data_IF_975060167078
#
_entry.id   IF_975060167078
#
_cell.length_a   1.000
_cell.length_b   1.000
_cell.length_c   1.000
_cell.angle_alpha   90.00
_cell.angle_beta   90.00
_cell.angle_gamma   90.00
#
_symmetry.space_group_name_H-M   'P 1'
#
loop_
_entity.id
_entity.type
_entity.pdbx_description
1 polymer ?
#
# COMPACT_ATOMS: atom_id res chain seq x y z
N UNK A 1 31.99 88.78 4.07
CA UNK A 1 32.00 89.81 3.43
C UNK A 1 30.02 89.79 2.90
N UNK A 2 29.02 90.20 3.52
CA UNK A 2 27.84 90.52 3.01
C UNK A 2 27.05 89.55 2.26
N UNK A 3 26.03 89.31 2.69
CA UNK A 3 24.97 89.98 2.68
C UNK A 3 24.07 89.65 1.27
N UNK A 4 22.87 89.65 0.54
CA UNK A 4 21.44 89.77 1.17
C UNK A 4 20.71 88.77 0.33
N UNK A 5 19.40 88.23 0.84
CA UNK A 5 17.86 88.75 0.93
C UNK A 5 17.08 88.48 0.01
N UNK A 6 16.05 87.50 -0.07
CA UNK A 6 14.75 87.94 -0.21
C UNK A 6 14.06 87.11 -1.37
N UNK A 7 12.93 86.47 -1.11
CA UNK A 7 11.89 86.09 -2.10
C UNK A 7 11.10 85.24 -2.02
N UNK A 8 9.81 85.48 -1.37
CA UNK A 8 8.78 84.37 -1.10
C UNK A 8 8.24 84.08 -2.41
N UNK A 9 8.00 83.21 -2.88
CA UNK A 9 6.25 83.12 -3.42
C UNK A 9 5.76 81.36 -3.33
N UNK A 10 4.71 81.42 -2.91
CA UNK A 10 3.86 80.26 -1.98
C UNK A 10 3.14 79.74 -3.45
N UNK A 11 3.15 78.61 -3.60
CA UNK A 11 2.47 77.44 -4.85
C UNK A 11 2.07 76.66 -3.77
N UNK A 12 0.74 76.49 -3.52
CA UNK A 12 0.13 75.11 -3.36
C UNK A 12 0.08 74.41 -4.64
N UNK A 13 0.16 72.70 -4.71
CA UNK A 13 -0.98 71.75 -4.84
C UNK A 13 -0.42 70.37 -4.79
N UNK A 14 -1.12 69.53 -4.28
CA UNK A 14 -1.26 68.32 -4.59
C UNK A 14 -0.46 67.32 -3.85
N UNK A 15 -1.20 66.71 -2.67
CA UNK A 15 -0.88 65.38 -2.36
C UNK A 15 -1.35 64.57 -2.98
N UNK A 16 -0.22 63.30 -3.48
CA UNK A 16 -1.02 62.47 -4.11
C UNK A 16 -0.30 60.82 -3.30
N UNK A 17 -1.39 60.87 -2.45
CA UNK A 17 -0.60 59.54 -1.42
C UNK A 17 -0.36 58.15 -2.05
N UNK A 18 0.62 57.75 -2.69
CA UNK A 18 0.66 56.56 -2.79
C UNK A 18 0.76 55.50 -1.93
N UNK A 19 -0.59 55.39 -1.62
CA UNK A 19 -0.88 53.90 -0.56
C UNK A 19 0.26 52.65 -1.16
N UNK A 20 1.84 52.44 -1.12
CA UNK A 20 2.41 51.27 -1.18
C UNK A 20 1.36 50.32 0.05
N UNK A 21 0.20 49.34 -0.77
CA UNK A 21 0.17 48.05 0.11
C UNK A 21 1.41 47.26 -0.18
N UNK A 22 2.00 46.80 0.84
CA UNK A 22 2.36 45.88 0.98
C UNK A 22 1.69 44.36 1.38
N UNK A 23 1.62 43.84 0.46
CA UNK A 23 0.96 42.71 0.57
C UNK A 23 2.01 41.78 1.53
N UNK A 24 2.07 41.63 2.90
CA UNK A 24 2.39 40.56 3.56
C UNK A 24 1.86 39.33 3.08
N UNK A 25 2.89 38.48 2.36
CA UNK A 25 2.63 37.30 1.56
C UNK A 25 2.51 36.48 3.11
N UNK A 26 1.60 36.07 4.05
CA UNK A 26 1.50 35.00 5.01
C UNK A 26 2.19 34.05 4.92
N UNK A 27 3.10 33.27 5.57
CA UNK A 27 4.21 32.20 5.52
C UNK A 27 3.22 31.30 5.72
N UNK A 28 2.82 30.39 4.46
CA UNK A 28 2.12 29.35 4.39
C UNK A 28 2.21 28.63 5.96
N UNK A 29 0.49 28.18 6.28
CA UNK A 29 0.18 27.40 7.24
C UNK A 29 0.94 26.09 6.92
N UNK A 30 2.39 25.81 7.35
CA UNK A 30 2.69 24.60 7.01
C UNK A 30 1.79 24.02 8.03
N UNK A 31 1.01 22.61 7.31
CA UNK A 31 -0.26 22.59 8.25
C UNK A 31 0.65 21.58 9.24
N UNK A 32 0.66 21.79 10.43
CA UNK A 32 1.47 21.23 11.40
C UNK A 32 0.52 19.61 11.45
N UNK A 33 1.46 18.61 11.24
CA UNK A 33 1.56 17.39 11.13
C UNK A 33 0.38 17.27 12.41
N UNK A 34 -0.88 16.61 12.06
CA UNK A 34 -1.65 15.85 12.84
C UNK A 34 -0.84 14.84 14.11
N UNK A 35 -1.18 15.32 14.79
CA UNK A 35 -0.17 13.29 15.97
C UNK A 35 -1.32 12.72 16.11
N UNK A 36 -1.18 11.07 16.35
CA UNK A 36 -2.29 10.44 16.06
C UNK A 36 -2.83 10.80 17.88
N UNK A 37 -3.98 10.21 17.95
CA UNK A 37 -4.61 10.24 19.50
C UNK A 37 -3.63 8.83 20.46
N UNK A 38 -2.88 9.47 21.57
CA UNK A 38 -2.70 8.85 22.58
C UNK A 38 -3.24 7.66 22.97
N UNK A 39 -4.63 7.90 23.21
CA UNK A 39 -5.32 6.67 23.65
C UNK A 39 -6.17 6.41 22.66
N UNK A 40 -7.34 5.16 22.49
CA UNK A 40 -8.57 5.05 21.77
C UNK A 40 -9.68 6.00 22.15
N UNK A 41 -10.14 6.89 21.03
CA UNK A 41 -11.37 7.06 21.28
C UNK A 41 -12.41 6.73 21.87
N UNK A 42 -13.36 7.23 22.82
CA UNK A 42 -13.95 6.46 23.56
C UNK A 42 -15.00 6.01 22.76
N UNK A 43 -15.72 6.29 22.27
CA UNK A 43 -16.55 5.83 20.72
C UNK A 43 -16.29 4.30 20.09
N UNK A 44 -15.25 4.08 19.91
CA UNK A 44 -14.76 2.89 19.29
C UNK A 44 -14.96 1.50 19.68
N UNK A 45 -16.08 0.87 19.15
CA UNK A 45 -16.18 -0.31 19.38
C UNK A 45 -15.35 -1.35 18.30
N UNK A 46 -15.83 -2.19 19.08
CA UNK A 46 -15.10 -3.67 17.97
C UNK A 46 -15.47 -3.88 16.72
N UNK A 47 -14.51 -4.48 16.13
CA UNK A 47 -14.78 -4.76 14.54
C UNK A 47 -15.58 -6.41 14.90
N UNK A 48 -16.25 -5.96 13.98
CA UNK A 48 -17.53 -7.56 13.72
C UNK A 48 -16.09 -8.14 12.81
N UNK A 49 -15.64 -9.74 13.16
CA UNK A 49 -14.96 -10.70 12.66
C UNK A 49 -15.73 -10.85 11.35
N UNK A 50 -16.08 -10.80 10.74
CA UNK A 50 -16.55 -10.63 9.21
C UNK A 50 -16.44 -9.29 8.34
N UNK A 51 -15.97 -7.90 9.58
CA UNK A 51 -16.10 -7.04 8.63
C UNK A 51 -17.23 -6.04 8.30
N UNK A 52 -18.18 -7.07 8.60
CA UNK A 52 -19.30 -6.34 8.17
C UNK A 52 -20.22 -5.17 8.85
N UNK A 53 -19.29 -4.47 9.76
CA UNK A 53 -19.59 -2.98 10.32
C UNK A 53 -18.59 -2.20 9.55
N UNK A 54 -17.55 -2.51 8.92
CA UNK A 54 -16.49 -1.59 8.38
C UNK A 54 -17.01 -1.52 7.10
N UNK A 55 -16.77 -0.37 6.62
CA UNK A 55 -17.79 0.79 5.38
C UNK A 55 -16.53 0.00 4.20
N UNK A 56 -17.12 -0.26 2.90
CA UNK A 56 -16.68 -0.69 1.59
C UNK A 56 -16.69 0.26 0.75
N UNK A 57 -15.71 0.77 -0.32
CA UNK A 57 -16.08 1.61 -1.11
C UNK A 57 -16.61 1.71 -2.33
N UNK A 58 -16.83 -0.06 -2.51
CA UNK A 58 -17.70 -0.50 -4.10
C UNK A 58 -18.26 -1.74 -3.38
N UNK A 59 -19.42 -2.41 -3.96
CA UNK A 59 -19.57 -3.51 -3.81
C UNK A 59 -18.64 -4.79 -3.65
N UNK A 60 -19.47 -5.35 -2.48
CA UNK A 60 -18.34 -6.72 -2.30
C UNK A 60 -18.97 -8.37 -2.52
N UNK A 61 -18.75 -9.14 -3.21
CA UNK A 61 -18.95 -10.08 -4.12
C UNK A 61 -17.72 -11.21 -2.98
N UNK A 62 -18.62 -12.49 -3.72
CA UNK A 62 -17.83 -13.92 -2.92
C UNK A 62 -17.60 -14.77 -4.18
N UNK A 63 -16.39 -15.05 -4.00
CA UNK A 63 -15.92 -16.49 -4.53
C UNK A 63 -16.23 -17.92 -3.67
N UNK A 64 -17.01 -18.55 -4.05
CA UNK A 64 -16.85 -19.98 -3.16
C UNK A 64 -15.86 -20.72 -3.38
N UNK A 65 -15.11 -20.96 -2.65
CA UNK A 65 -13.31 -21.56 -1.81
C UNK A 65 -13.88 -22.80 -1.15
N UNK A 66 -13.68 -24.13 -2.07
CA UNK A 66 -13.36 -25.12 -1.23
C UNK A 66 -12.11 -25.75 -0.51
N UNK A 67 -11.76 -25.87 0.34
CA UNK A 67 -10.24 -25.76 1.09
C UNK A 67 -9.97 -26.72 2.29
N UNK A 68 -9.48 -27.75 2.24
CA UNK A 68 -9.07 -29.21 3.55
C UNK A 68 -10.92 -29.28 3.50
N UNK A 69 -11.74 -29.78 2.90
CA UNK A 69 -13.00 -30.44 3.51
C UNK A 69 -14.02 -28.92 3.95
N UNK A 70 -13.42 -27.90 4.30
CA UNK A 70 -14.05 -26.57 4.53
C UNK A 70 -14.27 -25.91 3.08
N UNK A 71 -16.27 -25.89 3.93
CA UNK A 71 -16.75 -24.26 2.69
C UNK A 71 -16.60 -23.31 2.53
N UNK A 72 -16.06 -22.39 2.26
CA UNK A 72 -15.03 -20.94 2.77
C UNK A 72 -15.94 -19.78 1.62
N UNK A 73 -15.37 -18.43 1.76
CA UNK A 73 -15.95 -17.57 0.67
C UNK A 73 -14.66 -16.87 0.68
N UNK A 74 -14.29 -16.36 -0.59
CA UNK A 74 -13.18 -15.30 -0.29
C UNK A 74 -14.33 -14.27 -1.40
N UNK A 75 -14.24 -12.74 -0.47
CA UNK A 75 -14.33 -11.38 -0.77
C UNK A 75 -13.59 -10.62 -1.50
N UNK A 76 -14.29 -10.28 -2.37
CA UNK A 76 -13.56 -9.08 -3.69
C UNK A 76 -14.51 -8.07 -3.96
N UNK A 77 -14.06 -7.15 -4.26
CA UNK A 77 -14.46 -6.08 -4.99
C UNK A 77 -13.70 -6.19 -6.65
N UNK A 78 -14.86 -6.28 -7.43
CA UNK A 78 -14.54 -6.09 -9.05
C UNK A 78 -15.48 -4.41 -9.26
N UNK A 79 -14.30 -4.10 -9.83
CA UNK A 79 -14.68 -2.50 -9.96
C UNK A 79 -14.12 -2.28 -11.72
N UNK A 80 -14.95 -1.82 -12.13
CA UNK A 80 -15.22 -1.64 -13.57
C UNK A 80 -14.72 -0.26 -13.78
N UNK A 81 -14.07 -0.25 -15.26
CA UNK A 81 -13.35 1.49 -15.24
C UNK A 81 -14.37 2.23 -15.59
N UNK A 82 -13.55 3.51 -15.25
CA UNK A 82 -14.43 4.88 -14.82
C UNK A 82 -13.86 5.92 -16.35
N UNK A 83 -12.58 5.46 -16.60
CA UNK A 83 -12.28 6.00 -17.51
C UNK A 83 -12.46 5.43 -19.06
N UNK A 84 -12.11 5.37 -20.43
CA UNK A 84 -11.61 4.72 -21.34
C UNK A 84 -11.66 3.35 -20.76
N UNK A 85 -12.15 2.45 -21.19
CA UNK A 85 -11.76 0.99 -21.02
C UNK A 85 -10.64 0.28 -22.14
N UNK A 86 -9.47 -0.06 -21.59
CA UNK A 86 -8.33 -0.32 -21.94
C UNK A 86 -8.11 -1.85 -22.29
N UNK A 87 -9.38 -2.61 -21.65
CA UNK A 87 -8.93 -4.18 -21.85
C UNK A 87 -8.51 -5.20 -21.07
N UNK A 88 -7.93 -4.65 -20.03
CA UNK A 88 -6.95 -4.99 -19.14
C UNK A 88 -7.31 -4.74 -17.71
N UNK A 89 -7.35 -6.20 -16.98
CA UNK A 89 -7.59 -6.24 -15.59
C UNK A 89 -6.07 -6.17 -14.73
N UNK A 90 -6.46 -5.61 -13.65
CA UNK A 90 -5.69 -5.85 -12.84
C UNK A 90 -5.88 -6.11 -11.36
N UNK A 91 -5.50 -7.15 -10.57
CA UNK A 91 -5.61 -8.04 -9.21
C UNK A 91 -4.71 -6.98 -8.14
N UNK A 92 -5.66 -7.07 -7.11
CA UNK A 92 -4.66 -6.10 -6.22
C UNK A 92 -4.89 -7.01 -5.30
N UNK A 93 -3.34 -7.45 -4.37
CA UNK A 93 -3.06 -7.94 -3.29
C UNK A 93 -2.61 -6.93 -2.06
N UNK A 94 -3.69 -7.17 -1.01
CA UNK A 94 -3.14 -6.32 0.41
C UNK A 94 -1.93 -6.44 0.90
N UNK A 95 -1.47 -6.10 2.07
CA UNK A 95 -0.76 -6.60 3.00
C UNK A 95 -1.32 -6.84 4.36
N UNK A 96 -0.07 -7.34 4.73
CA UNK A 96 -0.68 -8.59 5.97
C UNK A 96 -1.61 -7.60 7.22
N UNK A 97 -1.87 -6.56 7.53
CA UNK A 97 -2.48 -5.87 8.03
C UNK A 97 -3.95 -4.93 7.70
N UNK A 98 -3.76 -5.36 6.15
CA UNK A 98 -4.74 -4.85 5.62
C UNK A 98 -5.90 -5.55 5.02
N UNK A 99 -7.12 -4.91 4.17
CA UNK A 99 -8.09 -6.21 3.37
C UNK A 99 -7.96 -4.88 2.62
N UNK A 100 -8.86 -5.24 1.27
CA UNK A 100 -9.08 -4.39 -0.28
C UNK A 100 -9.44 -3.04 0.20
N UNK A 101 -10.82 -2.28 1.08
CA UNK A 101 -10.85 -1.53 1.14
C UNK A 101 -9.67 -0.09 1.64
N UNK A 102 -8.74 -0.12 1.98
CA UNK A 102 -7.50 0.45 2.34
C UNK A 102 -6.76 1.43 1.17
N UNK A 103 -6.93 0.15 -0.02
CA UNK A 103 -6.22 0.42 -1.16
C UNK A 103 -7.39 1.10 -2.40
N UNK A 104 -8.61 2.00 -1.66
CA UNK A 104 -9.37 2.66 -2.66
C UNK A 104 -8.52 3.89 -3.64
N UNK A 105 -7.72 4.35 -3.01
CA UNK A 105 -7.34 5.58 -3.98
C UNK A 105 -6.56 5.13 -5.12
N UNK A 106 -5.63 3.59 -4.93
CA UNK A 106 -5.02 3.04 -6.09
C UNK A 106 -5.97 2.43 -7.02
N UNK A 107 -7.12 1.68 -6.48
CA UNK A 107 -8.29 1.39 -7.32
C UNK A 107 -8.84 2.65 -8.02
N UNK A 108 -8.91 3.39 -7.55
CA UNK A 108 -9.52 4.22 -8.24
C UNK A 108 -8.66 5.27 -9.46
N UNK A 109 -7.42 4.90 -9.31
CA UNK A 109 -6.57 6.11 -10.31
C UNK A 109 -6.85 4.68 -11.41
N UNK A 110 -6.37 3.15 -11.01
CA UNK A 110 -6.17 2.48 -12.20
C UNK A 110 -7.51 2.05 -12.72
N UNK A 111 -8.72 2.50 -12.15
CA UNK A 111 -9.99 2.39 -13.20
C UNK A 111 -10.54 3.59 -13.84
N UNK A 112 -9.45 4.80 -13.37
CA UNK A 112 -9.48 6.22 -14.24
C UNK A 112 -8.92 6.15 -15.30
N UNK A 113 -7.79 5.44 -15.00
CA UNK A 113 -6.65 4.88 -16.44
C UNK A 113 -7.20 4.24 -17.22
N UNK A 114 -8.39 3.47 -17.20
CA UNK A 114 -9.30 2.36 -17.94
C UNK A 114 -8.86 1.12 -17.73
N UNK A 115 -8.49 0.43 -16.75
CA UNK A 115 -8.17 -0.66 -15.82
C UNK A 115 -9.66 -1.08 -15.66
N UNK A 116 -9.64 -2.70 -15.64
CA UNK A 116 -11.00 -3.48 -14.50
C UNK A 116 -9.87 -3.68 -13.41
N UNK A 117 -10.25 -3.42 -12.00
CA UNK A 117 -9.65 -3.38 -10.68
C UNK A 117 -10.06 -4.59 -9.65
N UNK A 118 -9.49 -5.51 -9.50
CA UNK A 118 -9.99 -6.74 -8.49
C UNK A 118 -9.28 -6.64 -7.46
N UNK A 119 -9.63 -5.97 -6.34
CA UNK A 119 -8.95 -6.27 -4.91
C UNK A 119 -9.86 -7.18 -4.20
N UNK A 120 -8.57 -8.21 -3.68
CA UNK A 120 -9.15 -9.59 -3.02
C UNK A 120 -9.34 -9.02 -1.83
N UNK A 121 -10.38 -9.76 -0.53
CA UNK A 121 -9.82 -10.32 0.59
C UNK A 121 -9.34 -11.36 0.61
N UNK A 122 -7.87 -11.51 1.36
CA UNK A 122 -7.37 -12.94 1.41
C UNK A 122 -7.85 -14.20 2.38
N UNK A 123 -8.23 -15.05 2.64
CA UNK A 123 -8.50 -15.61 3.66
C UNK A 123 -7.68 -15.33 4.69
N UNK A 124 -8.73 -15.06 6.02
CA UNK A 124 -7.87 -14.78 7.09
C UNK A 124 -7.96 -13.23 7.09
N UNK A 125 -9.01 -12.29 5.91
CA UNK A 125 -8.57 -11.21 6.38
C UNK A 125 -10.36 -10.27 5.96
N UNK A 126 -10.66 -9.25 5.97
CA UNK A 126 -12.03 -8.52 5.57
C UNK A 126 -12.69 -9.30 5.27
N UNK A 127 -13.77 -9.15 4.51
CA UNK A 127 -14.51 -10.41 4.76
C UNK A 127 -15.36 -11.05 3.85
N UNK A 128 -13.53 -11.96 3.71
CA UNK A 128 -13.77 -13.63 4.07
C UNK A 128 -13.45 -13.92 5.10
N UNK A 129 -13.65 -15.46 4.82
CA UNK A 129 -13.82 -16.85 5.81
C UNK A 129 -12.95 -16.51 6.60
N UNK A 130 -12.68 -17.00 7.71
CA UNK A 130 -11.53 -17.01 8.95
C UNK A 130 -11.23 -18.58 9.33
N UNK A 131 -10.75 -19.24 8.27
CA UNK A 131 -10.55 -20.77 8.59
C UNK A 131 -8.86 -21.00 9.43
N UNK A 132 -9.13 -21.56 10.33
CA UNK A 132 -8.51 -22.00 11.35
C UNK A 132 -7.33 -23.33 10.75
N UNK A 133 -6.44 -22.69 9.67
CA UNK A 133 -5.77 -23.79 8.58
C UNK A 133 -4.43 -22.69 8.96
N UNK A 134 -3.68 -24.01 7.96
CA UNK A 134 -2.17 -23.37 7.77
C UNK A 134 -1.73 -22.95 6.79
N UNK A 135 -1.76 -21.68 7.04
CA UNK A 135 -1.68 -20.31 5.95
C UNK A 135 -0.35 -20.40 5.46
N UNK A 136 -0.20 -20.33 4.19
CA UNK A 136 1.00 -20.43 2.87
C UNK A 136 0.49 -19.41 1.88
N UNK A 137 1.77 -19.03 0.99
CA UNK A 137 1.55 -18.07 -0.45
C UNK A 137 0.56 -18.87 -1.30
N UNK A 138 0.53 -20.05 -1.56
CA UNK A 138 0.24 -20.80 -2.51
C UNK A 138 -1.28 -21.10 -2.38
N UNK A 139 -1.97 -20.41 -1.26
CA UNK A 139 -3.36 -20.25 -0.98
C UNK A 139 -3.93 -18.89 -1.75
N UNK A 140 -3.65 -18.37 -1.46
CA UNK A 140 -4.02 -17.08 -1.91
C UNK A 140 -4.05 -16.88 -2.90
N UNK A 141 -2.65 -17.69 -4.01
CA UNK A 141 -2.30 -17.48 -5.04
C UNK A 141 -3.79 -18.34 -6.34
N UNK A 142 -4.05 -19.79 -5.71
CA UNK A 142 -4.81 -20.37 -5.83
C UNK A 142 -5.89 -19.84 -6.19
N UNK A 143 -6.64 -19.39 -4.72
CA UNK A 143 -7.45 -18.69 -5.05
C UNK A 143 -8.29 -17.96 -5.90
N UNK A 144 -6.91 -17.02 -5.91
CA UNK A 144 -7.21 -15.70 -7.23
C UNK A 144 -7.09 -16.44 -8.28
N UNK A 145 -6.36 -17.47 -8.47
CA UNK A 145 -6.40 -18.03 -10.24
C UNK A 145 -7.75 -18.38 -9.98
N UNK A 146 -8.81 -19.21 -9.21
CA UNK A 146 -9.91 -19.85 -9.22
C UNK A 146 -10.60 -18.38 -9.40
N UNK A 147 -10.28 -16.94 -8.74
CA UNK A 147 -11.30 -16.12 -9.08
C UNK A 147 -11.35 -15.18 -10.68
N UNK A 148 -9.84 -15.50 -11.01
CA UNK A 148 -10.07 -15.23 -12.48
C UNK A 148 -10.54 -16.14 -13.59
N UNK A 149 -10.50 -17.20 -13.79
CA UNK A 149 -11.59 -18.22 -14.14
C UNK A 149 -13.15 -18.15 -14.12
N UNK A 150 -13.30 -18.06 -12.86
CA UNK A 150 -14.58 -17.81 -12.26
C UNK A 150 -15.61 -16.62 -13.40
N UNK A 151 -14.55 -15.69 -13.22
CA UNK A 151 -15.22 -14.24 -14.29
C UNK A 151 -14.59 -13.87 -15.69
N UNK A 152 -14.30 -15.09 -15.59
CA UNK A 152 -13.96 -15.23 -17.15
C UNK A 152 -12.15 -14.53 -17.95
N UNK A 153 -11.77 -14.22 -16.78
CA UNK A 153 -10.57 -13.76 -17.17
C UNK A 153 -9.60 -15.06 -17.49
N UNK A 154 -8.58 -14.96 -18.47
CA UNK A 154 -7.53 -15.68 -19.07
C UNK A 154 -6.33 -14.78 -18.30
N UNK A 155 -5.85 -13.74 -18.94
CA UNK A 155 -4.69 -12.73 -18.28
C UNK A 155 -5.33 -11.65 -17.52
N UNK A 156 -4.19 -11.22 -16.39
CA UNK A 156 -4.38 -9.84 -15.60
C UNK A 156 -2.95 -9.83 -15.02
N UNK A 157 -3.04 -8.31 -14.94
CA UNK A 157 -1.64 -7.56 -14.13
C UNK A 157 -1.60 -8.21 -12.46
N UNK A 158 -1.21 -8.39 -11.56
CA UNK A 158 -0.69 -8.40 -10.35
C UNK A 158 0.17 -7.49 -9.59
N UNK A 159 -0.38 -6.89 -8.69
CA UNK A 159 -0.18 -6.16 -7.53
C UNK A 159 -0.12 -6.08 -6.52
N UNK A 160 0.70 -6.43 -5.97
CA UNK A 160 1.22 -6.86 -4.26
C UNK A 160 2.00 -5.87 -3.26
N UNK A 161 1.34 -5.51 -2.24
CA UNK A 161 1.68 -4.78 -1.72
C UNK A 161 1.73 -5.49 -0.23
N UNK A 162 3.25 -5.06 0.62
CA UNK A 162 3.97 -5.67 1.39
C UNK A 162 4.11 -7.50 1.45
N UNK A 163 2.97 -8.22 2.20
CA UNK A 163 3.13 -9.61 2.11
C UNK A 163 2.73 -10.06 0.67
N UNK A 164 1.25 -8.50 0.06
CA UNK A 164 0.48 -9.32 -0.63
C UNK A 164 1.65 -9.22 -2.20
N UNK A 165 2.87 -8.39 -1.94
CA UNK A 165 4.16 -8.71 -2.83
C UNK A 165 4.58 -9.83 -2.93
N UNK A 166 4.45 -11.06 -1.84
CA UNK A 166 4.68 -11.99 -1.80
C UNK A 166 4.01 -13.00 -2.44
N UNK A 167 2.71 -12.49 -2.40
CA UNK A 167 1.29 -13.75 -2.89
C UNK A 167 1.45 -13.13 -4.23
N UNK A 168 2.25 -11.75 -5.01
CA UNK A 168 2.20 -11.48 -6.28
C UNK A 168 3.07 -12.52 -6.74
N UNK A 169 4.28 -12.45 -6.10
CA UNK A 169 5.48 -13.33 -6.52
C UNK A 169 5.00 -14.74 -6.53
N UNK A 170 4.73 -15.21 -5.79
CA UNK A 170 3.88 -16.70 -5.58
C UNK A 170 2.67 -16.93 -7.30
N UNK A 171 2.48 -15.79 -7.13
CA UNK A 171 1.18 -16.25 -8.45
C UNK A 171 1.79 -16.31 -9.63
N UNK A 172 2.98 -15.07 -9.46
CA UNK A 172 4.13 -14.79 -10.93
C UNK A 172 4.27 -16.12 -11.47
N UNK A 173 5.20 -16.96 -10.17
CA UNK A 173 5.53 -17.86 -10.56
C UNK A 173 5.01 -19.28 -10.93
N UNK A 174 3.70 -19.36 -9.96
CA UNK A 174 2.93 -20.66 -10.72
C UNK A 174 2.22 -20.74 -11.82
N UNK A 175 1.69 -19.17 -12.37
CA UNK A 175 0.77 -18.96 -13.57
C UNK A 175 1.25 -18.21 -14.03
N UNK A 176 2.68 -18.36 -14.93
CA UNK A 176 3.15 -17.46 -15.85
C UNK A 176 2.45 -17.32 -16.95
N UNK A 177 1.41 -18.10 -17.48
CA UNK A 177 0.70 -17.64 -18.78
C UNK A 177 -0.30 -16.74 -18.55
N UNK A 178 -0.82 -16.86 -16.83
CA UNK A 178 -1.96 -16.08 -16.76
C UNK A 178 -1.54 -14.61 -16.05
N UNK A 179 -0.42 -14.11 -16.14
CA UNK A 179 0.50 -13.06 -15.55
C UNK A 179 0.51 -12.01 -16.93
N UNK A 180 0.39 -11.35 -17.05
CA UNK A 180 0.73 -9.95 -18.04
C UNK A 180 1.96 -9.77 -17.24
N UNK A 181 1.76 -8.45 -16.17
CA UNK A 181 2.44 -7.80 -15.62
C UNK A 181 2.35 -8.31 -13.97
N UNK A 182 3.93 -7.95 -12.75
CA UNK A 182 3.72 -8.63 -11.94
C UNK A 182 4.51 -7.11 -10.58
N UNK A 183 3.68 -6.22 -10.34
CA UNK A 183 4.22 -5.11 -9.45
C UNK A 183 4.34 -5.82 -8.30
N UNK A 184 5.68 -5.47 -7.46
CA UNK A 184 6.60 -5.93 -6.13
C UNK A 184 6.31 -4.46 -5.33
N UNK A 185 5.25 -4.21 -4.71
CA UNK A 185 5.02 -2.89 -4.47
C UNK A 185 5.22 -3.03 -2.48
N UNK A 186 6.66 -2.38 -2.21
CA UNK A 186 7.25 -2.55 -0.41
C UNK A 186 7.35 -4.07 -0.45
N UNK A 187 7.45 -5.14 -0.96
CA UNK A 187 7.48 -6.19 -0.66
C UNK A 187 8.35 -6.39 0.66
N UNK A 188 8.30 -7.11 1.48
CA UNK A 188 8.63 -8.16 2.78
C UNK A 188 9.15 -9.22 2.16
N UNK A 189 9.77 -10.10 3.12
CA UNK A 189 10.47 -11.44 2.24
C UNK A 189 11.23 -11.15 1.75
N UNK A 190 12.41 -10.43 1.75
CA UNK A 190 12.97 -9.84 0.39
C UNK A 190 14.87 -10.59 0.81
N UNK A 191 14.37 -11.36 1.74
CA UNK A 191 15.65 -12.28 2.15
C UNK A 191 14.73 -13.81 3.09
N UNK A 192 15.79 -14.59 2.61
CA UNK A 192 15.61 -15.77 3.35
C UNK A 192 16.10 -15.73 4.86
N UNK A 193 15.20 -15.42 5.60
CA UNK A 193 15.10 -14.92 7.33
C UNK A 193 15.75 -16.67 8.20
N UNK A 194 15.44 -17.67 7.89
CA UNK A 194 15.81 -18.66 8.42
C UNK A 194 17.15 -19.26 8.70
N UNK A 195 18.10 -18.68 7.74
CA UNK A 195 19.71 -18.88 8.22
C UNK A 195 19.77 -17.56 9.20
N UNK A 196 20.57 -17.98 10.42
CA UNK A 196 20.81 -17.17 11.58
C UNK A 196 19.84 -16.43 12.28
N UNK A 197 18.10 -17.01 11.73
CA UNK A 197 17.53 -16.59 12.59
C UNK A 197 16.68 -18.00 13.59
N UNK A 198 16.33 -17.28 15.14
CA UNK A 198 16.08 -18.20 15.38
C UNK A 198 14.30 -18.36 15.06
N UNK A 199 13.74 -20.36 15.17
CA UNK A 199 12.47 -19.93 14.33
C UNK A 199 11.91 -19.47 16.27
N UNK A 200 10.33 -18.83 15.90
CA UNK A 200 9.43 -18.38 17.09
C UNK A 200 8.33 -19.34 17.13
N UNK A 201 8.17 -19.82 18.08
CA UNK A 201 7.32 -20.69 18.65
C UNK A 201 5.91 -20.42 18.63
N UNK A 202 4.99 -21.00 17.39
CA UNK A 202 3.63 -20.81 17.68
C UNK A 202 2.83 -20.55 18.40
N UNK A 203 3.11 -20.80 19.95
CA UNK A 203 2.51 -20.31 21.04
C UNK A 203 2.93 -19.06 21.46
N UNK A 204 4.15 -19.11 21.19
CA UNK A 204 4.49 -17.51 21.72
C UNK A 204 4.21 -16.28 20.63
N UNK A 205 3.96 -16.56 19.63
CA UNK A 205 3.56 -16.02 18.53
C UNK A 205 1.76 -15.46 18.48
N UNK A 206 1.30 -16.93 19.37
CA UNK A 206 0.00 -16.74 19.37
C UNK A 206 -0.31 -15.40 20.83
N UNK A 207 0.47 -15.78 21.59
CA UNK A 207 0.39 -14.67 23.16
C UNK A 207 1.16 -13.66 22.87
N UNK A 208 1.84 -13.03 21.70
CA UNK A 208 2.22 -11.97 21.51
C UNK A 208 1.02 -11.24 20.75
N UNK A 209 0.15 -12.14 19.89
CA UNK A 209 -1.20 -11.43 19.00
C UNK A 209 -1.89 -11.24 20.18
N UNK A 210 -2.57 -12.16 20.80
CA UNK A 210 -3.34 -12.17 21.82
C UNK A 210 -3.30 -10.60 22.85
N UNK A 211 -1.88 -9.97 23.45
CA UNK A 211 -1.67 -9.25 23.94
C UNK A 211 -1.23 -7.76 22.91
N UNK A 212 -2.01 -7.82 21.90
CA UNK A 212 -2.26 -6.65 21.08
C UNK A 212 -2.75 -5.77 21.89
N UNK A 213 -2.20 -4.41 21.78
CA UNK A 213 -2.92 -3.06 22.01
C UNK A 213 -3.14 -1.87 21.36
N UNK A 214 -4.20 -1.19 21.56
CA UNK A 214 -4.50 0.11 20.71
C UNK A 214 -2.20 0.75 20.58
N UNK A 215 -1.35 0.92 21.25
CA UNK A 215 -0.66 1.32 21.00
C UNK A 215 -0.18 0.57 20.05
N UNK A 216 -0.07 -1.01 20.65
CA UNK A 216 0.89 -1.70 19.66
C UNK A 216 0.11 -1.26 18.13
N UNK A 217 -0.82 -1.41 18.16
CA UNK A 217 -1.30 -1.19 16.48
C UNK A 217 -1.10 0.31 16.02
N UNK A 218 -1.24 1.53 16.48
CA UNK A 218 -0.58 2.76 16.46
C UNK A 218 1.03 2.90 15.77
N UNK A 219 1.72 2.09 16.66
CA UNK A 219 3.29 2.28 16.84
C UNK A 219 3.36 1.68 15.32
N UNK A 220 3.04 0.39 14.95
CA UNK A 220 2.98 -0.04 14.18
C UNK A 220 2.33 0.32 12.49
N UNK A 221 1.17 1.37 12.80
CA UNK A 221 0.78 2.67 11.77
C UNK A 221 1.76 3.62 11.39
N UNK A 222 2.13 3.79 12.42
CA UNK A 222 3.04 4.91 12.19
C UNK A 222 4.33 4.75 11.76
N UNK A 223 5.42 3.74 12.17
CA UNK A 223 6.07 2.76 10.43
C UNK A 223 6.04 3.43 9.28
N UNK A 224 4.33 3.16 8.90
CA UNK A 224 4.77 2.72 7.41
C UNK A 224 4.68 4.18 6.85
N UNK A 225 4.48 5.34 7.73
CA UNK A 225 4.17 6.83 6.79
C UNK A 225 5.26 7.82 7.46
N UNK A 226 6.61 7.49 7.29
CA UNK A 226 7.83 8.64 7.87
C UNK A 226 7.61 10.04 7.23
N UNK A 227 7.34 10.18 6.05
CA UNK A 227 6.47 11.92 5.89
C UNK A 227 5.73 12.89 6.89
N UNK A 228 4.75 11.95 7.63
CA UNK A 228 4.36 12.37 8.91
C UNK A 228 2.94 11.68 8.90
N UNK A 229 1.93 11.99 9.87
CA UNK A 229 0.66 10.95 10.30
C UNK A 229 -0.42 11.89 9.60
N UNK A 230 -1.21 11.25 8.92
CA UNK A 230 -2.52 11.91 8.76
C UNK A 230 -3.57 11.20 9.25
N UNK A 231 -4.83 11.97 9.70
CA UNK A 231 -5.62 12.08 9.94
C UNK A 231 -6.59 10.53 9.97
N UNK A 232 -6.47 10.59 8.49
CA UNK A 232 -7.16 9.38 7.80
C UNK A 232 -6.78 8.16 7.64
N UNK A 233 -5.24 7.86 8.29
CA UNK A 233 -5.06 7.10 8.47
C UNK A 233 -6.06 6.31 9.91
N UNK A 234 -6.15 7.16 11.05
CA UNK A 234 -6.77 6.51 12.19
C UNK A 234 -7.64 5.49 12.26
N UNK A 235 -8.89 5.66 10.67
CA UNK A 235 -9.76 4.66 10.26
C UNK A 235 -9.23 3.10 10.27
N UNK A 236 -7.61 3.18 9.93
CA UNK A 236 -7.25 1.45 9.72
C UNK A 236 -6.51 1.20 10.92
N UNK A 237 -6.02 2.40 11.73
CA UNK A 237 -5.94 1.81 13.46
C UNK A 237 -7.33 1.13 14.21
N UNK A 238 -8.21 2.25 13.97
CA UNK A 238 -9.68 1.68 14.43
C UNK A 238 -10.40 0.11 13.77
N UNK A 239 -9.79 0.22 12.75
CA UNK A 239 -11.21 -1.22 12.02
C UNK A 239 -9.36 -2.21 12.93
N UNK A 240 -7.98 -2.46 13.12
CA UNK A 240 -7.52 -3.33 13.74
C UNK A 240 -7.61 -3.11 14.97
N UNK A 241 -7.19 -1.90 15.52
CA UNK A 241 -7.83 -2.48 17.40
C UNK A 241 -8.93 -3.24 17.00
N UNK A 242 -10.05 -2.60 16.49
CA UNK A 242 -11.15 -3.05 16.75
C UNK A 242 -11.66 -4.49 17.12
N UNK A 243 -10.78 -5.38 16.19
CA UNK A 243 -10.85 -6.76 16.29
C UNK A 243 -10.34 -7.39 17.88
N UNK A 244 -9.48 -6.36 18.19
CA UNK A 244 -8.92 -6.91 19.49
C UNK A 244 -10.38 -7.09 20.84
N UNK A 245 -11.10 -5.52 20.65
CA UNK A 245 -12.56 -5.61 21.19
C UNK A 245 -13.32 -6.60 21.25
N UNK A 246 -13.56 -7.37 19.75
CA UNK A 246 -13.96 -8.48 19.52
C UNK A 246 -13.86 -9.87 20.74
N UNK A 247 -15.02 -10.59 20.97
CA UNK A 247 -15.23 -11.32 21.78
C UNK A 247 -14.98 -12.77 20.45
N UNK A 248 -14.05 -12.50 18.96
CA UNK A 248 -13.53 -13.60 18.47
C UNK A 248 -12.14 -13.20 18.75
N UNK A 249 -11.53 -12.00 19.39
CA UNK A 249 -10.72 -11.86 18.61
C UNK A 249 -9.58 -12.83 19.29
N UNK A 250 -9.63 -14.08 20.17
CA UNK A 250 -8.55 -15.44 20.03
C UNK A 250 -8.16 -16.23 19.44
N UNK A 251 -9.56 -16.50 18.78
CA UNK A 251 -9.46 -17.08 17.03
C UNK A 251 -8.58 -16.26 15.96
N UNK A 252 -9.15 -14.76 16.25
CA UNK A 252 -8.10 -13.76 15.57
C UNK A 252 -6.85 -13.97 15.46
N UNK A 253 -6.43 -13.94 16.94
CA UNK A 253 -5.20 -13.88 17.22
C UNK A 253 -4.13 -15.12 17.05
N UNK A 254 -4.76 -16.33 16.91
CA UNK A 254 -4.22 -17.44 16.38
C UNK A 254 -3.98 -17.68 15.16
N UNK A 255 -5.26 -17.21 14.44
CA UNK A 255 -4.60 -17.02 12.77
C UNK A 255 -3.36 -15.70 12.58
N UNK A 256 -3.46 -14.84 12.73
CA UNK A 256 -2.68 -13.76 12.79
C UNK A 256 -0.98 -14.33 13.19
N UNK A 257 -0.92 -14.98 14.37
CA UNK A 257 0.18 -15.96 14.65
C UNK A 257 0.45 -16.94 13.31
N UNK A 258 -0.35 -17.63 12.99
CA UNK A 258 -0.04 -18.60 11.72
C UNK A 258 0.44 -17.51 10.41
N UNK A 259 -0.62 -16.20 10.26
CA UNK A 259 0.01 -15.82 9.08
C UNK A 259 1.73 -15.08 9.28
N UNK A 260 1.81 -14.89 10.40
CA UNK A 260 3.28 -14.12 10.64
C UNK A 260 4.44 -15.32 10.70
N UNK A 261 4.21 -16.83 10.65
CA UNK A 261 4.86 -18.31 10.27
C UNK A 261 5.19 -18.08 8.71
N UNK A 262 4.20 -17.87 7.96
CA UNK A 262 4.67 -17.69 6.50
C UNK A 262 6.26 -16.86 6.23
N UNK A 263 6.13 -15.65 7.09
CA UNK A 263 7.83 -15.06 6.67
C UNK A 263 8.60 -15.96 6.98
N UNK A 264 9.17 -16.94 7.79
CA UNK A 264 10.31 -17.76 8.20
C UNK A 264 9.96 -18.97 6.89
N UNK A 265 8.66 -19.85 6.93
CA UNK A 265 8.11 -21.12 6.86
C UNK A 265 8.25 -21.25 5.01
N UNK A 266 7.76 -19.87 4.33
CA UNK A 266 7.33 -20.36 3.02
C UNK A 266 7.95 -18.60 2.71
N UNK A 267 9.00 -18.53 2.08
CA UNK A 267 9.97 -17.79 1.21
C UNK A 267 10.07 -17.52 -0.28
N UNK A 268 9.73 -16.67 -0.43
CA UNK A 268 9.56 -16.38 -2.26
C UNK A 268 11.09 -16.09 -2.87
N UNK A 269 12.42 -16.32 -1.94
CA UNK A 269 13.42 -15.35 -2.85
C UNK A 269 13.93 -16.17 -3.34
N UNK A 270 13.81 -17.80 -3.80
CA UNK A 270 14.37 -18.45 -4.97
C UNK A 270 13.17 -18.90 -6.13
N UNK A 271 12.25 -17.85 -6.24
CA UNK A 271 11.61 -17.79 -7.51
C UNK A 271 11.58 -16.73 -8.31
N UNK A 272 12.26 -15.70 -7.96
CA UNK A 272 12.45 -14.71 -8.20
C UNK A 272 13.03 -14.86 -10.11
N UNK A 273 14.40 -15.92 -10.11
CA UNK A 273 15.20 -16.35 -11.12
C UNK A 273 14.38 -16.99 -11.97
N UNK A 274 13.02 -17.72 -11.66
CA UNK A 274 12.19 -18.39 -12.46
C UNK A 274 10.77 -17.70 -13.29
N UNK A 275 10.86 -16.12 -12.44
CA UNK A 275 10.04 -14.98 -13.30
C UNK A 275 10.09 -14.08 -14.74
N UNK A 276 9.70 -14.44 -15.52
CA UNK A 276 10.23 -14.18 -16.86
C UNK A 276 9.12 -12.87 -17.23
N UNK A 277 7.71 -12.78 -16.49
CA UNK A 277 7.25 -11.96 -16.63
C UNK A 277 7.42 -10.57 -16.09
N UNK A 278 6.88 -9.58 -17.06
CA UNK A 278 7.32 -8.17 -16.87
C UNK A 278 7.01 -7.81 -15.02
N UNK A 279 8.14 -7.62 -15.05
CA UNK A 279 8.17 -6.94 -13.36
C UNK A 279 8.21 -5.84 -12.81
N UNK A 280 7.36 -5.38 -12.14
CA UNK A 280 7.95 -3.74 -11.25
C UNK A 280 8.43 -3.81 -9.81
N UNK A 281 9.68 -3.69 -9.33
CA UNK A 281 9.92 -3.61 -8.22
C UNK A 281 10.07 -2.26 -7.56
N UNK A 282 9.24 -1.77 -6.52
CA UNK A 282 9.13 -0.59 -6.50
C UNK A 282 8.46 -0.19 -4.89
N UNK A 283 9.34 1.28 -4.33
CA UNK A 283 8.82 1.37 -3.29
C UNK A 283 9.45 2.60 -2.83
N UNK A 284 9.39 2.93 -1.54
CA UNK A 284 9.94 3.67 -0.63
C UNK A 284 11.39 3.53 0.20
N UNK A 285 12.20 4.94 0.08
CA UNK A 285 13.53 4.43 0.21
C UNK A 285 13.55 4.31 2.01
N UNK A 286 12.94 4.82 2.91
CA UNK A 286 12.58 4.90 3.84
C UNK A 286 11.24 4.21 4.99
N UNK A 287 11.96 3.00 4.60
CA UNK A 287 10.99 1.90 4.22
C UNK A 287 11.45 1.24 5.86
N UNK A 288 10.48 1.36 6.97
CA UNK A 288 10.66 1.47 8.76
C UNK A 288 10.99 -0.30 9.08
N UNK A 289 9.91 -0.90 7.97
CA UNK A 289 9.51 -1.76 8.45
C UNK A 289 10.73 -3.49 7.59
N UNK A 290 11.21 -2.67 6.46
CA UNK A 290 12.39 -3.29 5.75
C UNK A 290 13.39 -2.27 5.63
N UNK A 291 14.24 -2.73 6.67
CA UNK A 291 16.00 -2.18 6.62
C UNK A 291 16.04 -2.45 4.99
N UNK A 292 17.06 -1.14 4.83
CA UNK A 292 18.13 -0.90 4.07
C UNK A 292 17.08 -1.60 2.48
N UNK A 293 15.76 -0.98 2.75
CA UNK A 293 15.09 -1.72 1.27
C UNK A 293 15.54 -1.21 -0.11
N UNK A 294 16.00 -0.22 -0.33
CA UNK A 294 16.70 0.27 -1.95
C UNK A 294 17.69 -0.93 -2.15
N UNK A 295 18.39 -1.42 -1.38
CA UNK A 295 19.05 -2.52 -1.79
C UNK A 295 18.89 -3.84 -1.99
N UNK A 296 17.89 -3.86 -0.90
CA UNK A 296 17.36 -5.38 -1.34
C UNK A 296 16.37 -5.76 -2.23
N UNK A 297 15.29 -4.50 -2.73
CA UNK A 297 14.81 -4.50 -3.83
C UNK A 297 15.98 -4.41 -4.82
N UNK A 298 16.85 -3.84 -4.76
CA UNK A 298 17.66 -4.22 -6.28
C UNK A 298 18.29 -5.36 -6.14
N UNK A 299 18.87 -6.27 -5.31
CA UNK A 299 18.79 -7.39 -5.31
C UNK A 299 17.90 -8.58 -6.10
N UNK A 300 16.38 -8.03 -5.76
CA UNK A 300 15.11 -8.55 -6.25
C UNK A 300 15.61 -8.70 -7.72
N UNK A 301 15.35 -7.17 -8.44
CA UNK A 301 15.07 -6.78 -9.08
C UNK A 301 16.47 -7.39 -10.48
N UNK A 302 17.68 -7.53 -9.77
CA UNK A 302 18.69 -8.25 -10.78
C UNK A 302 18.45 -9.64 -10.79
N UNK A 303 17.61 -10.71 -9.90
CA UNK A 303 17.25 -11.95 -9.93
C UNK A 303 16.11 -12.23 -10.77
N UNK A 304 15.54 -11.05 -11.13
CA UNK A 304 14.08 -11.32 -12.24
C UNK A 304 15.05 -10.97 -13.31
N UNK A 305 14.05 -11.69 -14.47
CA UNK A 305 14.54 -12.12 -15.79
C UNK A 305 14.20 -10.68 -16.54
N UNK A 306 12.75 -10.11 -16.63
CA UNK A 306 12.68 -8.55 -17.04
C UNK A 306 12.40 -7.77 -15.83
N UNK A 307 13.03 -7.00 -15.10
CA UNK A 307 12.35 -6.09 -14.15
C UNK A 307 13.03 -4.43 -14.44
N UNK A 308 11.65 -3.75 -13.80
CA UNK A 308 12.05 -2.69 -13.54
C UNK A 308 12.24 -1.95 -11.86
N UNK A 309 13.31 -1.24 -11.76
CA UNK A 309 13.15 -0.63 -10.29
C UNK A 309 13.14 0.93 -10.57
N UNK A 310 12.15 0.84 -9.46
CA UNK A 310 11.73 2.73 -9.15
C UNK A 310 11.84 2.47 -7.49
N UNK A 311 12.73 3.28 -6.85
CA UNK A 311 13.30 3.91 -5.63
C UNK A 311 12.24 5.43 -4.91
N UNK A 312 11.45 5.38 -4.38
CA UNK A 312 11.03 6.90 -3.72
C UNK A 312 11.74 7.20 -2.32
N UNK A 313 12.67 8.21 -2.56
CA UNK A 313 13.50 9.09 -1.56
C UNK A 313 12.43 9.73 -0.75
N UNK A 314 12.92 9.29 0.77
CA UNK A 314 11.84 9.82 1.86
C UNK A 314 10.33 9.31 1.90
N UNK A 315 9.88 8.61 1.27
CA UNK A 315 8.86 7.77 1.27
C UNK A 315 9.11 6.19 1.42
N UNK A 316 8.09 6.08 2.67
CA UNK A 316 7.56 4.75 3.54
C UNK A 316 7.35 3.79 2.89
N UNK A 317 6.91 2.73 4.14
CA UNK A 317 6.15 1.36 3.86
C UNK A 317 4.92 1.26 2.65
N UNK A 318 4.02 2.22 2.10
CA UNK A 318 3.08 2.72 1.74
C UNK A 318 2.61 3.61 0.52
N UNK A 319 3.78 3.90 -0.27
CA UNK A 319 3.61 4.60 -1.44
C UNK A 319 2.44 5.11 -1.98
N UNK A 320 1.48 3.78 -2.12
CA UNK A 320 -0.11 4.52 -2.30
C UNK A 320 -0.74 5.24 -1.54
N UNK A 321 -0.62 4.85 -0.64
CA UNK A 321 -0.74 6.23 0.35
C UNK A 321 -0.24 7.18 0.58
N UNK A 322 0.98 7.74 0.72
CA UNK A 322 2.44 8.20 1.21
C UNK A 322 2.55 9.03 0.23
N UNK A 323 2.82 8.46 -1.15
CA UNK A 323 2.93 9.08 -2.58
C UNK A 323 1.97 9.02 -3.06
N UNK A 324 0.83 8.91 -3.21
CA UNK A 324 0.47 8.70 -4.63
C UNK A 324 0.27 9.28 -5.75
N UNK A 325 0.50 11.15 -5.96
CA UNK A 325 0.83 11.59 -6.99
C UNK A 325 2.11 11.64 -7.24
N UNK A 326 2.86 10.48 -7.24
CA UNK A 326 3.84 10.08 -8.17
C UNK A 326 3.47 8.43 -8.77
N UNK A 327 3.57 7.98 -7.42
CA UNK A 327 3.57 6.57 -7.28
C UNK A 327 2.28 6.06 -8.41
N UNK A 328 1.64 6.59 -8.13
CA UNK A 328 -0.09 5.73 -9.39
C UNK A 328 0.13 6.07 -10.82
N UNK A 329 0.80 7.25 -11.22
CA UNK A 329 1.10 7.39 -12.47
C UNK A 329 2.20 6.47 -13.09
N UNK A 330 3.40 6.35 -12.20
CA UNK A 330 4.77 5.41 -12.44
C UNK A 330 3.62 3.70 -12.37
N UNK A 331 3.13 3.30 -11.50
CA UNK A 331 2.41 2.07 -11.75
C UNK A 331 1.47 2.23 -13.09
N UNK A 332 0.46 3.09 -13.05
CA UNK A 332 -0.54 3.51 -14.87
C UNK A 332 0.43 2.89 -15.97
N UNK A 333 2.12 3.89 -15.93
CA UNK A 333 2.79 3.69 -16.82
C UNK A 333 3.10 2.22 -17.37
N UNK A 334 3.83 1.67 -16.22
CA UNK A 334 4.29 0.14 -15.70
C UNK A 334 3.14 -0.85 -16.82
N UNK A 335 2.09 -0.72 -16.00
CA UNK A 335 0.73 -1.90 -16.32
C UNK A 335 0.43 -1.28 -17.68
N UNK A 336 0.20 0.14 -18.68
CA UNK A 336 0.29 0.23 -19.63
C UNK A 336 1.20 -0.41 -20.70
N UNK A 337 2.31 -0.76 -20.24
CA UNK A 337 3.69 -1.30 -21.19
C UNK A 337 2.85 -2.37 -21.94
N UNK A 338 3.70 -2.62 -23.08
CA UNK A 338 3.52 -3.81 -23.74
C UNK A 338 4.20 -5.16 -22.77
N UNK A 339 3.53 -6.21 -22.37
CA UNK A 339 3.92 -7.09 -21.23
C UNK A 339 5.26 -8.15 -21.82
N UNK A 340 5.21 -8.23 -23.48
CA UNK A 340 6.56 -8.74 -24.39
C UNK A 340 7.72 -8.11 -24.76
N UNK A 341 7.81 -6.45 -24.00
CA UNK A 341 8.47 -5.74 -24.97
C UNK A 341 9.67 -6.02 -22.92
N UNK A 342 10.89 -5.89 -23.32
CA UNK A 342 11.95 -5.58 -21.92
C UNK A 342 11.32 -4.62 -21.49
N UNK A 343 11.63 -4.78 -20.03
CA UNK A 343 11.21 -3.81 -19.22
C UNK A 343 12.74 -2.97 -19.15
N UNK A 344 11.73 -1.62 -19.23
CA UNK A 344 13.29 -0.48 -18.69
C UNK A 344 14.21 -0.60 -17.69
N UNK A 345 15.35 -1.55 -18.14
CA UNK A 345 15.94 -1.70 -16.82
C UNK A 345 16.71 -0.75 -16.98
N UNK A 346 16.31 0.06 -16.56
CA UNK A 346 16.51 1.31 -15.67
C UNK A 346 16.91 1.70 -14.28
N UNK A 347 17.28 2.04 -13.36
CA UNK A 347 17.53 2.58 -12.56
C UNK A 347 16.66 4.01 -12.31
N UNK A 348 15.47 4.03 -12.15
CA UNK A 348 15.03 5.19 -11.42
C UNK A 348 14.78 5.49 -9.82
N UNK A 349 15.66 7.27 -9.57
CA UNK A 349 15.00 7.79 -8.40
C UNK A 349 14.58 8.59 -8.27
N UNK A 350 12.65 8.71 -8.21
CA UNK A 350 12.43 9.79 -8.72
C UNK A 350 12.40 10.38 -6.95
N UNK A 351 13.17 11.82 -7.48
CA UNK A 351 12.34 12.26 -6.26
C UNK A 351 11.46 12.99 -6.55
N UNK A 352 10.24 12.58 -4.88
CA UNK A 352 9.44 13.47 -4.76
C UNK A 352 9.23 14.88 -4.09
N UNK A 353 8.79 15.44 -5.73
CA UNK A 353 8.40 17.07 -5.17
C UNK A 353 9.59 17.77 -5.02
N UNK A 354 10.35 18.37 -6.03
CA UNK A 354 10.61 19.16 -5.79
C UNK A 354 10.53 19.82 -6.89
N UNK A 355 9.63 21.28 -6.11
CA UNK A 355 9.32 22.65 -6.75
C UNK A 355 10.53 23.10 -7.19
N UNK A 356 10.13 23.26 -8.94
CA UNK A 356 11.69 23.63 -9.20
C UNK A 356 11.76 25.31 -8.61
N UNK A 357 12.42 25.52 -8.73
CA UNK A 357 12.98 26.64 -8.39
C UNK A 357 12.52 27.81 -10.07
#
# INVERSE_FOLDING_TARGET
MNLTTMGRLIGMFGLAGALALSVASTPDELTAQAEPPSEPPAEWTATAIDYSNVPYPWAVDYLDVRLFGLDLKMAYMDVAPTGTPNGQTVVVFHGMNFFGAPYEPMIRALTEAGFRTIAVDRLGYGRSSKPDIHYNLHIPARNTKALLDHLGIERAAIVGHSMGGMVATRFASTYPETTTHVAMVNQIGLTDSRPGRAWTDPEDAYRSALNTTYQSVLRGHVRYYPRGWKSEYLQWVKVQYGLTLSGDWPRMARMRAGQRMILFEDPVVYEWQHIATKALVVGGADDRLVSDFPRLARNVAEQLQNAQLIIYPEVGHSPHLDNPEVFHPDLIEFLRSDPEEPADQGWRNTNVGGSGG
#
